data_IF_199842623665
#
_entry.id   IF_199842623665
#
_cell.length_a   1.000
_cell.length_b   1.000
_cell.length_c   1.000
_cell.angle_alpha   90.00
_cell.angle_beta   90.00
_cell.angle_gamma   90.00
#
_symmetry.space_group_name_H-M   'P 1'
#
loop_
_entity.id
_entity.type
_entity.pdbx_description
1 polymer ?
#
# COMPACT_ATOMS: atom_id res chain seq x y z
N UNK A 1 -23.95 -31.23 -36.13
CA UNK A 1 -23.66 -31.49 -35.05
C UNK A 1 -22.17 -31.13 -34.45
N UNK A 2 -22.96 -29.80 -34.06
CA UNK A 2 -21.83 -29.32 -32.83
C UNK A 2 -22.05 -29.79 -31.39
N UNK A 3 -21.15 -30.02 -30.88
CA UNK A 3 -20.93 -30.64 -29.61
C UNK A 3 -20.56 -28.92 -28.34
N UNK A 4 -20.87 -28.83 -27.45
CA UNK A 4 -20.51 -27.64 -26.76
C UNK A 4 -19.13 -27.86 -26.08
N UNK A 5 -18.30 -27.53 -25.61
CA UNK A 5 -17.35 -27.49 -24.55
C UNK A 5 -17.88 -27.48 -23.08
N UNK A 6 -17.36 -27.73 -22.23
CA UNK A 6 -17.32 -27.72 -20.57
C UNK A 6 -17.31 -26.59 -20.02
N UNK A 7 -18.41 -25.74 -19.83
CA UNK A 7 -17.54 -24.14 -18.65
C UNK A 7 -17.42 -25.08 -17.71
N UNK A 8 -15.89 -24.04 -16.94
CA UNK A 8 -14.63 -24.19 -15.90
C UNK A 8 -15.26 -23.35 -14.74
N UNK A 9 -16.10 -23.18 -14.22
CA UNK A 9 -16.76 -22.36 -13.47
C UNK A 9 -15.75 -22.94 -12.04
N UNK A 10 -14.73 -22.23 -11.53
CA UNK A 10 -13.68 -22.67 -10.56
C UNK A 10 -14.19 -21.59 -9.45
N UNK A 11 -15.45 -22.34 -8.29
CA UNK A 11 -15.59 -21.85 -7.41
C UNK A 11 -14.56 -21.47 -6.85
N UNK A 12 -14.40 -19.77 -6.58
CA UNK A 12 -13.68 -19.42 -5.30
C UNK A 12 -14.14 -18.91 -3.99
N UNK A 13 -15.49 -19.66 -3.69
CA UNK A 13 -15.86 -19.83 -2.41
C UNK A 13 -15.90 -20.86 -1.79
N UNK A 14 -14.50 -20.50 -0.90
CA UNK A 14 -14.38 -21.99 0.87
C UNK A 14 -12.52 -21.68 1.53
N UNK A 15 -12.64 -20.20 1.05
CA UNK A 15 -11.15 -19.56 2.03
C UNK A 15 -11.96 -18.97 3.32
N UNK A 16 -13.05 -18.73 3.02
CA UNK A 16 -13.59 -17.88 4.50
C UNK A 16 -13.75 -18.51 5.94
N UNK A 17 -13.55 -20.23 5.95
CA UNK A 17 -13.88 -20.51 7.44
C UNK A 17 -12.79 -20.44 8.25
N UNK A 18 -11.18 -20.62 7.36
CA UNK A 18 -10.06 -20.50 8.27
C UNK A 18 -9.77 -19.23 8.93
N UNK A 19 -10.70 -17.96 8.73
CA UNK A 19 -10.05 -16.64 9.76
C UNK A 19 -10.83 -16.55 10.39
N UNK A 20 -11.67 -17.85 10.86
CA UNK A 20 -12.47 -17.34 11.78
C UNK A 20 -12.09 -18.30 13.12
N UNK A 21 -11.10 -19.23 12.71
CA UNK A 21 -10.45 -19.92 13.55
C UNK A 21 -9.43 -19.49 14.12
N UNK A 22 -8.71 -18.69 13.60
CA UNK A 22 -7.28 -17.85 13.84
C UNK A 22 -7.60 -17.06 14.84
N UNK A 23 -8.53 -15.98 14.71
CA UNK A 23 -8.41 -15.25 15.50
C UNK A 23 -9.39 -15.38 17.21
N UNK A 24 -8.66 -16.69 17.36
CA UNK A 24 -9.09 -17.20 18.71
C UNK A 24 -8.15 -17.61 19.76
N UNK A 25 -6.88 -17.86 18.73
CA UNK A 25 -5.86 -18.00 19.53
C UNK A 25 -4.28 -17.23 19.39
N UNK A 26 -3.69 -16.65 20.29
CA UNK A 26 -2.17 -16.28 20.36
C UNK A 26 -1.23 -17.26 20.06
N UNK A 27 -0.77 -17.36 19.02
CA UNK A 27 0.46 -18.24 18.99
C UNK A 27 1.33 -17.85 18.34
N UNK A 28 2.33 -17.07 18.37
CA UNK A 28 3.98 -16.72 17.82
C UNK A 28 4.24 -16.76 16.76
N UNK A 29 4.33 -17.32 15.80
CA UNK A 29 5.29 -17.69 15.10
C UNK A 29 6.49 -16.76 13.97
N UNK A 30 7.63 -17.05 14.11
CA UNK A 30 8.88 -16.51 13.26
C UNK A 30 8.53 -15.44 12.57
N UNK A 31 9.08 -14.46 13.46
CA UNK A 31 9.83 -13.42 12.64
C UNK A 31 10.74 -13.43 12.13
N UNK A 32 10.88 -13.52 10.75
CA UNK A 32 11.99 -13.49 9.87
C UNK A 32 12.61 -12.33 10.19
N UNK A 33 13.31 -11.96 10.77
CA UNK A 33 13.99 -10.50 10.29
C UNK A 33 15.24 -10.28 9.53
N UNK A 34 14.20 -9.77 8.32
CA UNK A 34 14.82 -9.28 7.02
C UNK A 34 15.32 -8.11 7.22
N UNK A 35 17.10 -8.22 7.16
CA UNK A 35 17.74 -6.74 6.86
C UNK A 35 17.31 -5.55 5.45
N UNK A 36 16.93 -4.68 5.88
CA UNK A 36 16.54 -3.79 5.17
C UNK A 36 17.58 -3.16 4.03
N UNK A 37 18.97 -3.48 3.77
CA UNK A 37 19.71 -2.84 3.39
C UNK A 37 20.14 -2.90 1.92
N UNK A 38 18.44 -2.94 0.98
CA UNK A 38 18.52 -3.35 -0.06
C UNK A 38 17.36 -2.22 -0.62
N UNK A 39 17.35 -1.45 -0.53
CA UNK A 39 16.01 -0.40 -1.34
C UNK A 39 17.82 0.08 -2.39
N UNK A 40 18.17 -0.30 -3.05
CA UNK A 40 19.21 -0.02 -4.14
C UNK A 40 18.53 -0.22 -5.27
N UNK A 41 18.24 0.49 -5.80
CA UNK A 41 18.64 1.50 -7.06
C UNK A 41 18.59 0.44 -8.30
N UNK A 42 16.95 0.35 -8.87
CA UNK A 42 17.29 -0.18 -10.51
C UNK A 42 17.49 0.76 -11.63
N UNK A 43 18.57 0.57 -11.64
CA UNK A 43 19.22 1.36 -13.31
C UNK A 43 20.70 0.46 -13.41
N UNK A 44 19.92 -0.98 -13.81
CA UNK A 44 20.96 -1.59 -15.04
C UNK A 44 20.49 -1.22 -16.36
N UNK A 45 21.66 -0.28 -16.75
CA UNK A 45 21.71 0.44 -18.12
C UNK A 45 23.14 0.00 -18.84
N UNK A 46 23.31 -1.38 -19.27
CA UNK A 46 24.30 -1.86 -19.93
C UNK A 46 24.64 -1.62 -21.34
N UNK A 47 25.00 -0.34 -21.76
CA UNK A 47 25.26 0.24 -22.60
C UNK A 47 27.02 1.11 -22.98
N UNK A 48 27.78 -0.17 -23.20
CA UNK A 48 28.75 0.07 -24.55
C UNK A 48 29.07 1.16 -25.33
N UNK A 49 30.20 1.98 -24.89
CA UNK A 49 30.59 2.87 -25.62
C UNK A 49 32.31 3.19 -25.14
N UNK A 50 33.09 3.09 -26.21
CA UNK A 50 34.68 3.24 -25.87
C UNK A 50 35.10 4.36 -27.10
N UNK A 51 35.80 4.91 -25.82
CA UNK A 51 37.29 5.58 -26.47
C UNK A 51 36.56 6.98 -27.27
N UNK A 52 37.24 8.28 -27.00
CA UNK A 52 38.54 8.67 -26.39
C UNK A 52 38.28 9.99 -26.62
N UNK A 53 39.61 10.80 -25.91
CA UNK A 53 40.22 12.12 -25.29
C UNK A 53 39.36 13.28 -25.67
N UNK A 54 39.48 14.49 -25.25
CA UNK A 54 40.58 15.51 -25.32
C UNK A 54 40.60 16.25 -23.79
N UNK A 55 41.51 16.96 -23.33
CA UNK A 55 41.57 17.55 -21.92
C UNK A 55 41.60 19.09 -22.66
N UNK A 56 40.74 19.77 -21.35
CA UNK A 56 41.10 21.11 -20.60
C UNK A 56 39.64 22.08 -20.51
N UNK A 57 40.42 22.40 -19.08
CA UNK A 57 38.75 23.47 -18.89
C UNK A 57 38.32 22.80 -17.44
N UNK A 58 38.84 22.66 -16.27
CA UNK A 58 38.19 23.05 -15.21
C UNK A 58 37.95 23.97 -14.27
N UNK A 59 36.76 24.57 -14.76
CA UNK A 59 36.14 25.72 -13.75
C UNK A 59 35.64 24.47 -12.87
N UNK A 60 35.77 25.14 -11.76
CA UNK A 60 35.14 24.32 -10.55
C UNK A 60 33.96 24.60 -10.28
N UNK A 61 32.76 23.84 -11.11
CA UNK A 61 31.48 23.68 -10.86
C UNK A 61 31.16 22.61 -9.99
N UNK A 62 30.95 22.99 -8.85
CA UNK A 62 30.40 22.34 -7.58
C UNK A 62 28.82 21.57 -8.37
N UNK A 63 28.95 20.96 -8.87
CA UNK A 63 27.38 20.15 -9.28
C UNK A 63 27.09 19.46 -7.57
N UNK A 64 26.33 20.03 -7.44
CA UNK A 64 25.45 19.15 -6.38
C UNK A 64 25.06 18.24 -6.57
N UNK A 65 25.35 16.96 -6.21
CA UNK A 65 25.14 15.84 -6.90
C UNK A 65 23.62 15.52 -6.45
N UNK A 66 22.98 15.36 -7.65
CA UNK A 66 21.26 15.60 -7.68
C UNK A 66 20.80 14.39 -6.16
N UNK A 67 20.20 15.15 -5.30
CA UNK A 67 20.29 14.88 -4.17
C UNK A 67 19.01 13.48 -4.44
N UNK A 68 19.65 12.40 -3.96
CA UNK A 68 18.52 10.85 -4.78
C UNK A 68 17.58 11.43 -3.48
N UNK A 69 16.62 11.77 -3.94
CA UNK A 69 15.46 11.40 -3.71
C UNK A 69 14.70 10.11 -3.59
N UNK A 70 13.95 9.89 -2.31
CA UNK A 70 13.28 8.73 -1.90
C UNK A 70 12.41 8.83 -2.44
N UNK A 71 11.31 7.10 -3.03
CA UNK A 71 10.53 7.12 -4.00
C UNK A 71 9.30 7.90 -3.41
N UNK A 72 9.02 7.95 -1.95
CA UNK A 72 8.12 8.35 -1.44
C UNK A 72 8.12 10.20 -1.88
N UNK A 73 8.99 10.86 -1.59
CA UNK A 73 9.47 12.02 -1.96
C UNK A 73 8.98 12.44 -3.18
N UNK A 74 9.58 11.61 -4.33
CA UNK A 74 9.04 11.59 -5.60
C UNK A 74 7.20 11.43 -6.17
N UNK A 75 6.83 10.61 -5.41
CA UNK A 75 5.30 10.79 -5.19
C UNK A 75 5.08 11.90 -4.60
N UNK A 76 4.97 12.55 -3.41
CA UNK A 76 4.69 13.73 -2.50
C UNK A 76 4.91 15.06 -3.78
N UNK A 77 6.25 14.95 -4.83
CA UNK A 77 6.00 16.20 -5.46
C UNK A 77 5.52 16.29 -6.36
N UNK A 78 5.19 14.75 -7.51
CA UNK A 78 4.42 14.71 -8.19
C UNK A 78 2.93 14.68 -8.27
N UNK A 79 2.39 14.82 -6.93
CA UNK A 79 0.87 14.88 -6.20
C UNK A 79 0.97 16.66 -5.72
N UNK A 80 2.35 17.34 -5.61
CA UNK A 80 2.36 18.51 -4.99
C UNK A 80 1.51 18.70 -3.98
N UNK A 81 2.21 18.15 -3.05
CA UNK A 81 1.37 17.62 -1.22
C UNK A 81 2.35 19.07 -0.73
N UNK A 82 1.45 20.21 -0.25
CA UNK A 82 2.05 21.33 0.38
C UNK A 82 1.88 21.75 2.00
N UNK A 83 1.95 22.92 2.76
CA UNK A 83 1.72 23.03 3.93
C UNK A 83 0.49 23.22 3.91
N UNK A 84 -0.46 24.26 2.86
CA UNK A 84 -1.47 24.35 2.87
C UNK A 84 -2.43 23.38 2.33
N UNK A 85 -2.26 22.68 1.50
CA UNK A 85 -3.01 21.29 1.92
C UNK A 85 -3.62 20.70 3.24
N UNK A 86 -2.04 20.00 4.27
CA UNK A 86 -2.09 19.58 5.15
C UNK A 86 -3.11 20.40 6.16
N UNK A 87 -3.01 21.70 6.27
CA UNK A 87 -3.48 23.22 6.72
C UNK A 87 -5.41 23.15 6.49
N UNK A 88 -5.28 22.55 5.33
CA UNK A 88 -7.38 22.32 5.11
C UNK A 88 -7.36 21.03 5.29
N UNK A 89 -6.70 20.19 5.05
CA UNK A 89 -6.93 18.35 5.59
C UNK A 89 -7.46 18.25 6.72
N UNK A 90 -6.33 19.46 7.57
CA UNK A 90 -6.56 19.14 9.55
C UNK A 90 -8.05 20.44 9.50
N UNK A 91 -8.25 21.16 8.69
CA UNK A 91 -9.11 22.30 9.20
C UNK A 91 -10.86 21.20 8.49
N UNK A 92 -10.78 20.31 7.77
CA UNK A 92 -11.54 19.56 7.14
C UNK A 92 -12.02 18.30 8.30
N UNK A 93 -10.93 17.70 8.75
CA UNK A 93 -10.97 16.38 9.42
C UNK A 93 -11.49 17.03 11.06
N UNK A 94 -11.43 18.81 11.16
CA UNK A 94 -12.23 19.18 12.52
C UNK A 94 -13.78 19.38 12.44
N UNK A 95 -13.93 19.87 10.99
CA UNK A 95 -15.73 20.43 10.57
C UNK A 95 -16.03 18.57 10.73
N UNK A 96 -15.42 17.55 10.74
CA UNK A 96 -15.94 16.11 10.61
C UNK A 96 -16.26 15.93 11.94
N UNK A 97 -15.57 16.17 12.62
CA UNK A 97 -15.46 15.35 14.21
C UNK A 97 -16.71 14.29 14.85
N UNK A 98 -17.61 15.37 14.44
CA UNK A 98 -19.05 14.64 15.03
C UNK A 98 -19.42 13.44 14.17
N UNK A 99 -18.92 13.55 12.76
CA UNK A 99 -19.76 12.73 11.92
C UNK A 99 -19.18 11.72 11.12
N UNK A 100 -17.64 11.77 11.53
CA UNK A 100 -16.37 10.51 11.43
C UNK A 100 -16.91 8.82 11.56
N UNK A 101 -17.57 8.72 13.02
CA UNK A 101 -18.14 7.61 13.24
C UNK A 101 -19.24 7.25 12.11
N UNK A 102 -20.18 7.62 11.68
CA UNK A 102 -21.36 7.63 10.40
C UNK A 102 -20.86 7.37 9.64
N UNK A 103 -20.03 7.99 8.77
CA UNK A 103 -19.03 7.70 7.81
C UNK A 103 -18.18 6.30 7.64
N UNK A 104 -17.12 6.00 8.87
CA UNK A 104 -16.68 4.59 9.10
C UNK A 104 -17.55 3.59 9.12
N UNK A 105 -19.04 4.03 9.70
CA UNK A 105 -20.44 2.83 10.22
C UNK A 105 -20.55 2.27 8.03
N UNK A 106 -21.08 3.86 7.47
CA UNK A 106 -21.11 3.61 6.16
C UNK A 106 -20.51 2.95 4.82
N UNK A 107 -18.96 3.23 5.18
CA UNK A 107 -18.20 2.51 4.52
C UNK A 107 -18.61 1.03 5.04
N UNK A 108 -18.26 0.62 6.29
CA UNK A 108 -18.07 -0.56 6.45
C UNK A 108 -19.40 -1.09 6.04
N UNK A 109 -20.52 -0.55 6.04
CA UNK A 109 -21.70 -1.38 5.84
C UNK A 109 -21.85 -1.66 3.69
N UNK A 110 -21.21 -0.79 3.23
CA UNK A 110 -20.97 -0.51 1.78
C UNK A 110 -20.02 -1.33 1.27
N UNK A 111 -18.53 -1.99 2.13
CA UNK A 111 -17.77 -2.71 2.18
C UNK A 111 -18.20 -4.09 2.04
N UNK A 112 -18.89 -4.24 3.15
CA UNK A 112 -19.94 -5.47 3.52
C UNK A 112 -20.12 -6.09 2.88
N UNK A 113 -21.52 -5.18 1.84
CA UNK A 113 -22.55 -5.62 0.71
C UNK A 113 -21.39 -6.06 -0.17
N UNK A 114 -20.29 -4.76 -1.12
CA UNK A 114 -19.77 -5.13 -1.83
C UNK A 114 -18.90 -6.62 -1.80
N UNK A 115 -18.38 -7.37 -0.73
CA UNK A 115 -17.88 -8.49 -0.17
C UNK A 115 -18.79 -9.67 -0.22
N UNK A 116 -19.98 -9.09 -0.13
CA UNK A 116 -21.28 -10.68 0.33
C UNK A 116 -21.09 -10.90 1.70
N UNK A 117 -20.55 -10.06 2.31
CA UNK A 117 -19.93 -10.29 4.04
C UNK A 117 -21.32 -9.63 4.71
N UNK A 118 -21.94 -9.41 4.25
CA UNK A 118 -23.30 -8.88 5.19
C UNK A 118 -23.71 -9.01 6.26
N UNK A 119 -24.08 -10.93 6.56
CA UNK A 119 -24.59 -11.60 6.69
C UNK A 119 -23.36 -10.81 8.30
N UNK A 120 -22.13 -11.25 8.18
CA UNK A 120 -21.35 -10.99 9.16
C UNK A 120 -21.71 -9.51 9.89
N UNK A 121 -22.05 -8.57 9.39
CA UNK A 121 -22.31 -7.27 9.92
C UNK A 121 -23.59 -7.53 11.14
N UNK A 122 -24.54 -8.65 11.74
CA UNK A 122 -24.90 -9.14 12.21
C UNK A 122 -24.07 -9.32 13.62
N UNK A 123 -23.12 -9.78 13.48
CA UNK A 123 -21.64 -10.18 14.31
C UNK A 123 -20.82 -8.79 15.13
N UNK A 124 -21.30 -8.77 16.35
CA UNK A 124 -20.68 -7.10 16.71
C UNK A 124 -19.58 -6.92 17.03
N UNK A 125 -18.83 -8.19 17.25
CA UNK A 125 -17.03 -8.22 17.43
C UNK A 125 -16.47 -8.16 15.76
N UNK A 126 -17.06 -8.80 14.73
CA UNK A 126 -16.59 -8.29 13.07
C UNK A 126 -16.41 -6.61 13.12
N UNK A 127 -17.99 -5.78 13.82
CA UNK A 127 -18.63 -4.90 13.40
C UNK A 127 -17.47 -3.84 13.47
N UNK A 128 -17.05 -4.35 15.23
CA UNK A 128 -16.22 -3.39 15.56
C UNK A 128 -14.83 -3.45 15.28
N UNK A 129 -14.48 -4.90 14.63
CA UNK A 129 -12.95 -4.44 14.60
C UNK A 129 -13.07 -4.02 13.07
N UNK A 130 -13.56 -4.08 12.23
CA UNK A 130 -13.98 -3.80 10.70
C UNK A 130 -13.83 -2.39 11.15
N UNK A 131 -14.91 -1.67 11.80
CA UNK A 131 -14.84 -0.08 12.37
C UNK A 131 -13.28 0.43 12.94
N UNK A 132 -13.13 0.12 13.56
CA UNK A 132 -11.63 0.41 14.48
C UNK A 132 -10.62 0.03 13.31
N UNK A 133 -10.62 -0.36 12.45
CA UNK A 133 -9.93 -0.82 11.23
C UNK A 133 -9.52 0.64 10.59
N UNK A 134 -11.08 0.40 9.78
CA UNK A 134 -11.39 1.68 8.77
C UNK A 134 -10.99 3.30 9.55
N UNK A 135 -11.65 3.32 10.82
CA UNK A 135 -11.15 4.51 11.33
C UNK A 135 -9.52 5.13 11.68
N UNK A 136 -9.03 3.77 12.40
CA UNK A 136 -7.61 3.97 12.12
C UNK A 136 -6.94 4.29 10.28
N UNK A 137 -7.19 3.70 9.61
CA UNK A 137 -6.57 4.14 8.51
C UNK A 137 -7.33 5.42 7.91
N UNK A 138 -8.49 5.65 8.24
CA UNK A 138 -8.85 7.30 8.08
C UNK A 138 -8.34 8.23 8.95
N UNK A 139 -8.83 8.24 9.94
CA UNK A 139 -7.86 9.52 11.05
C UNK A 139 -6.45 9.43 10.79
N UNK A 140 -5.79 8.59 9.90
CA UNK A 140 -4.12 8.65 9.45
C UNK A 140 -4.46 9.10 8.63
N UNK A 141 -4.93 8.97 7.66
CA UNK A 141 -5.23 10.02 5.95
C UNK A 141 -5.47 11.27 6.30
N UNK A 142 -6.54 11.92 7.38
CA UNK A 142 -6.91 13.17 7.49
C UNK A 142 -6.02 13.75 8.71
N UNK A 143 -4.73 13.11 8.87
CA UNK A 143 -4.23 14.00 9.62
C UNK A 143 -2.95 14.42 9.13
N UNK A 144 -2.58 13.78 7.66
CA UNK A 144 -1.79 14.81 6.50
C UNK A 144 -0.34 15.37 6.53
N UNK A 145 -0.06 14.24 7.67
CA UNK A 145 1.70 14.66 7.70
C UNK A 145 2.56 14.28 6.66
N UNK A 146 2.27 13.00 6.53
CA UNK A 146 2.73 12.20 5.13
C UNK A 146 4.29 12.34 5.33
N UNK A 147 4.81 12.23 6.57
CA UNK A 147 6.35 12.20 7.26
C UNK A 147 6.91 10.46 6.89
N UNK A 148 8.06 9.99 7.22
CA UNK A 148 8.34 8.40 7.10
C UNK A 148 7.63 7.51 8.56
N UNK A 149 7.15 8.51 9.31
CA UNK A 149 6.35 7.40 10.63
C UNK A 149 5.03 7.06 9.64
N UNK A 150 4.23 8.11 9.30
CA UNK A 150 3.56 7.86 7.84
C UNK A 150 3.17 6.53 7.40
N UNK A 151 4.78 6.59 6.51
CA UNK A 151 5.06 5.86 5.30
C UNK A 151 5.36 4.15 6.08
N UNK A 152 5.52 4.14 7.06
CA UNK A 152 5.66 2.86 8.07
C UNK A 152 3.90 2.09 8.58
N UNK A 153 3.48 3.40 9.07
CA UNK A 153 2.12 3.25 9.37
C UNK A 153 1.54 2.60 8.26
N UNK A 154 0.99 2.88 7.40
CA UNK A 154 0.76 2.83 5.97
C UNK A 154 1.46 1.10 5.54
N UNK A 155 2.47 1.13 5.67
CA UNK A 155 2.87 -0.20 4.87
C UNK A 155 2.40 -1.76 6.39
N UNK A 156 2.36 -0.86 7.61
CA UNK A 156 1.64 -2.26 8.52
C UNK A 156 0.18 -2.09 7.85
N UNK A 157 -0.41 -0.93 7.88
CA UNK A 157 -1.78 -0.97 7.34
C UNK A 157 -2.16 -2.03 6.05
N UNK A 158 -1.19 -1.83 4.95
CA UNK A 158 -1.21 -2.55 3.50
C UNK A 158 -0.88 -4.35 3.94
N UNK A 159 0.08 -4.39 5.12
CA UNK A 159 0.01 -5.88 5.73
C UNK A 159 -1.20 -6.59 6.41
N UNK A 160 -2.09 -5.29 7.19
CA UNK A 160 -3.08 -6.12 7.59
C UNK A 160 -4.11 -6.18 6.68
N UNK A 161 -4.22 -5.36 5.51
CA UNK A 161 -5.08 -5.92 4.88
C UNK A 161 -5.37 -6.86 4.03
N UNK A 162 -3.96 -7.22 3.60
CA UNK A 162 -3.43 -8.55 2.74
C UNK A 162 -3.93 -9.89 4.15
N UNK A 163 -3.44 -9.99 5.35
CA UNK A 163 -3.66 -11.03 6.61
C UNK A 163 -5.36 -11.09 6.86
N UNK A 164 -6.16 -9.91 6.43
CA UNK A 164 -7.39 -10.41 5.92
C UNK A 164 -7.87 -10.54 4.30
N UNK A 165 -7.14 -11.21 3.30
CA UNK A 165 -7.21 -11.33 2.31
C UNK A 165 -8.22 -10.40 1.26
N UNK A 166 -7.75 -9.16 1.84
CA UNK A 166 -8.08 -7.84 0.63
C UNK A 166 -7.45 -8.04 -0.25
N UNK A 167 -7.61 -8.37 -1.70
CA UNK A 167 -6.69 -7.84 -2.77
C UNK A 167 -6.64 -6.35 -3.22
N UNK A 168 -5.82 -5.76 -4.07
CA UNK A 168 -5.45 -4.35 -4.36
C UNK A 168 -6.90 -3.83 -4.75
N UNK A 169 -7.38 -4.51 -5.65
CA UNK A 169 -8.75 -4.15 -6.31
C UNK A 169 -9.74 -3.88 -5.45
N UNK A 170 -10.19 -4.79 -4.00
CA UNK A 170 -10.75 -4.12 -3.00
C UNK A 170 -10.67 -3.44 -2.49
N UNK A 171 -9.27 -2.80 -2.27
CA UNK A 171 -8.61 -1.62 -1.92
C UNK A 171 -8.97 -0.30 -2.71
N UNK A 172 -8.51 -0.57 -3.92
CA UNK A 172 -9.37 0.43 -4.71
C UNK A 172 -10.59 0.96 -4.33
N UNK A 173 -11.71 -0.29 -4.01
CA UNK A 173 -13.19 0.31 -4.08
C UNK A 173 -12.92 1.15 -2.69
N UNK A 174 -12.71 0.60 -1.85
CA UNK A 174 -12.69 1.06 -0.42
C UNK A 174 -12.28 2.38 -0.47
N UNK A 175 -11.24 2.80 -0.83
CA UNK A 175 -10.90 4.36 -1.29
C UNK A 175 -11.89 5.19 -1.81
N UNK A 176 -12.66 4.49 -3.00
CA UNK A 176 -13.65 5.11 -4.02
C UNK A 176 -14.88 5.27 -3.50
N UNK A 177 -15.01 4.25 -2.40
CA UNK A 177 -16.54 4.51 -1.52
C UNK A 177 -16.10 5.67 -0.64
N UNK A 178 -14.83 5.40 -0.23
CA UNK A 178 -14.35 6.87 1.26
C UNK A 178 -14.73 8.19 0.36
N UNK A 179 -13.74 8.31 -0.08
CA UNK A 179 -13.86 9.42 -0.95
C UNK A 179 -14.91 9.90 -1.38
N UNK A 180 -16.22 9.16 -1.50
CA UNK A 180 -17.42 9.78 -2.37
C UNK A 180 -17.81 9.99 -0.74
N UNK A 181 -18.09 9.44 0.02
CA UNK A 181 -18.70 10.21 1.42
C UNK A 181 -17.84 11.02 1.44
N UNK A 182 -16.51 11.44 1.41
CA UNK A 182 -15.91 12.76 2.45
C UNK A 182 -15.89 13.71 0.87
N UNK A 183 -16.24 13.28 -0.13
CA UNK A 183 -16.54 14.37 -1.11
C UNK A 183 -18.00 14.73 -0.37
N UNK A 184 -18.82 14.18 -0.92
CA UNK A 184 -20.27 14.28 -0.25
C UNK A 184 -20.25 15.25 1.46
N UNK A 185 -19.65 14.82 2.06
CA UNK A 185 -19.56 15.50 3.58
C UNK A 185 -18.71 16.99 3.67
N UNK A 186 -18.11 16.82 2.42
CA UNK A 186 -17.82 18.40 2.08
C UNK A 186 -18.32 19.31 1.09
N UNK A 187 -19.31 18.84 0.33
CA UNK A 187 -20.15 19.38 -0.14
C UNK A 187 -21.24 20.17 0.47
N UNK A 188 -21.76 19.43 1.71
CA UNK A 188 -22.71 19.97 2.73
C UNK A 188 -22.13 20.68 3.79
N UNK A 189 -20.82 20.89 4.37
CA UNK A 189 -20.37 21.62 4.94
C UNK A 189 -19.53 22.94 4.25
N UNK A 190 -19.32 22.90 3.07
CA UNK A 190 -18.74 23.82 2.36
C UNK A 190 -19.38 24.52 1.23
N UNK A 191 -20.63 24.38 0.89
CA UNK A 191 -21.53 25.16 0.33
C UNK A 191 -21.35 26.74 0.06
N UNK A 192 -20.91 27.03 1.24
CA UNK A 192 -21.92 28.45 1.00
C UNK A 192 -20.05 29.10 0.96
N UNK A 193 -18.95 28.26 0.60
CA UNK A 193 -17.70 28.55 0.19
C UNK A 193 -17.06 27.91 -1.42
N UNK A 194 -17.41 28.32 -2.15
CA UNK A 194 -17.13 27.44 -3.54
C UNK A 194 -16.04 27.26 -3.62
N UNK A 195 -14.75 28.37 -3.37
CA UNK A 195 -13.57 27.97 -3.52
C UNK A 195 -12.49 27.00 -2.51
N UNK A 196 -13.58 27.09 -1.27
CA UNK A 196 -13.14 26.67 -0.36
C UNK A 196 -13.31 25.09 -0.22
N UNK A 197 -14.50 24.81 -0.85
CA UNK A 197 -15.20 23.73 -1.54
C UNK A 197 -14.26 22.87 -2.14
N UNK A 198 -13.71 23.86 -3.43
CA UNK A 198 -13.22 23.11 -3.99
C UNK A 198 -11.53 22.42 -4.13
N UNK A 199 -11.17 24.12 -3.09
CA UNK A 199 -9.58 23.40 -2.92
C UNK A 199 -9.49 22.05 -1.87
N UNK A 200 -10.48 22.03 -1.33
CA UNK A 200 -10.54 20.77 -0.04
C UNK A 200 -11.07 19.16 -0.59
N UNK A 201 -11.80 19.65 -1.55
CA UNK A 201 -12.11 18.57 -2.65
C UNK A 201 -10.68 17.89 -3.27
N UNK A 202 -9.64 19.29 -3.58
CA UNK A 202 -8.54 19.13 -4.62
C UNK A 202 -7.47 18.28 -3.39
N UNK A 203 -7.57 19.19 -2.54
CA UNK A 203 -6.65 18.75 -1.31
C UNK A 203 -7.22 16.96 -0.98
N UNK A 204 -8.25 16.31 -0.73
CA UNK A 204 -8.66 15.39 -0.09
C UNK A 204 -8.53 13.92 -1.44
N UNK A 205 -8.47 14.58 -2.98
CA UNK A 205 -7.81 13.76 -3.93
C UNK A 205 -6.16 13.57 -4.22
N UNK A 206 -5.64 14.63 -3.54
CA UNK A 206 -4.33 14.36 -3.58
C UNK A 206 -4.01 13.86 -2.07
N UNK A 207 -4.41 13.51 -1.20
CA UNK A 207 -4.05 12.60 -0.27
C UNK A 207 -4.58 11.49 -0.45
N UNK A 208 -5.73 11.19 -1.06
CA UNK A 208 -5.72 9.69 -1.73
C UNK A 208 -5.32 9.04 -2.45
N UNK A 209 -4.52 10.01 -3.21
CA UNK A 209 -3.60 9.59 -4.56
C UNK A 209 -2.17 9.03 -3.53
N UNK A 210 -1.72 9.88 -3.04
CA UNK A 210 -0.77 9.37 -1.95
C UNK A 210 -0.77 8.06 -1.28
N UNK A 211 -2.02 8.15 -0.43
CA UNK A 211 -2.54 6.88 0.35
C UNK A 211 -2.66 5.78 -0.46
N UNK A 212 -2.51 5.71 -1.33
CA UNK A 212 -3.32 4.45 -2.44
C UNK A 212 -1.72 4.42 -3.03
N UNK A 213 -1.11 5.09 -3.50
CA UNK A 213 0.73 4.37 -3.88
C UNK A 213 1.07 3.78 -2.99
N UNK A 214 1.43 4.50 -1.43
CA UNK A 214 1.74 3.55 -0.67
C UNK A 214 1.83 2.39 0.06
N UNK A 215 -0.32 1.97 -0.24
CA UNK A 215 -0.49 0.94 0.42
C UNK A 215 -0.03 -0.30 -0.75
N UNK A 216 -0.52 0.46 -2.56
CA UNK A 216 0.14 -0.33 -3.50
C UNK A 216 1.57 -0.78 -3.33
N UNK A 217 2.58 0.28 -3.17
CA UNK A 217 3.73 -0.60 -2.43
C UNK A 217 3.97 -2.06 -2.03
N UNK A 218 3.48 -1.79 -0.80
CA UNK A 218 3.19 -2.77 0.06
C UNK A 218 2.48 -3.50 -0.40
N UNK A 219 1.56 -3.70 -1.60
CA UNK A 219 1.01 -5.02 -2.25
C UNK A 219 1.99 -5.61 -3.52
N UNK A 220 3.11 -4.68 -3.91
CA UNK A 220 3.78 -4.79 -4.73
C UNK A 220 5.02 -5.69 -4.02
N UNK A 221 6.07 -5.17 -2.97
CA UNK A 221 6.78 -5.93 -2.02
C UNK A 221 6.32 -7.31 -1.69
N UNK A 222 5.00 -7.81 -0.88
CA UNK A 222 4.27 -8.62 -0.80
C UNK A 222 4.32 -9.92 -2.43
N UNK A 223 3.64 -9.00 -3.41
CA UNK A 223 4.01 -10.17 -4.61
C UNK A 223 5.44 -10.30 -4.93
N UNK A 224 6.48 -9.76 -4.86
CA UNK A 224 7.43 -9.79 -5.16
C UNK A 224 8.62 -11.03 -4.67
N UNK A 225 7.94 -10.41 -3.02
CA UNK A 225 8.33 -11.83 -2.45
C UNK A 225 8.02 -13.06 -2.57
N UNK A 226 6.68 -13.30 -3.01
CA UNK A 226 6.03 -14.51 -3.22
C UNK A 226 6.44 -14.99 -4.62
N UNK A 227 6.55 -14.48 -5.66
CA UNK A 227 6.78 -14.56 -6.62
C UNK A 227 8.74 -15.10 -6.98
N UNK A 228 9.53 -14.31 -6.04
CA UNK A 228 11.11 -15.26 -5.62
C UNK A 228 10.94 -16.21 -4.61
N UNK A 229 9.99 -16.67 -3.74
CA UNK A 229 9.98 -17.72 -3.09
C UNK A 229 9.69 -18.90 -4.19
N UNK A 230 8.33 -18.47 -5.07
CA UNK A 230 8.41 -19.50 -6.04
C UNK A 230 9.17 -19.44 -7.47
N UNK A 231 9.69 -18.85 -7.36
CA UNK A 231 10.77 -19.03 -8.54
C UNK A 231 11.91 -20.00 -8.09
N UNK A 232 12.73 -19.80 -6.34
CA UNK A 232 13.07 -20.74 -5.69
C UNK A 232 13.11 -21.79 -5.60
N UNK A 233 11.83 -22.21 -5.27
CA UNK A 233 11.14 -23.65 -5.25
C UNK A 233 10.95 -24.37 -6.74
N UNK A 234 10.44 -23.61 -7.18
CA UNK A 234 10.94 -24.14 -8.73
C UNK A 234 11.89 -24.63 -8.79
N UNK A 235 13.18 -24.10 -9.01
CA UNK A 235 14.80 -24.03 -9.32
C UNK A 235 15.22 -25.31 -8.40
N UNK A 236 15.24 -25.41 -7.01
CA UNK A 236 15.40 -25.97 -6.62
C UNK A 236 14.65 -27.82 -6.73
N UNK A 237 13.27 -27.53 -7.31
CA UNK A 237 12.75 -28.98 -7.84
C UNK A 237 13.50 -29.59 -9.09
N UNK A 238 13.43 -28.47 -9.94
CA UNK A 238 14.06 -28.29 -11.33
C UNK A 238 15.49 -29.47 -11.43
N UNK A 239 16.63 -28.50 -10.58
CA UNK A 239 17.81 -28.78 -10.21
C UNK A 239 18.45 -29.98 -9.32
N UNK A 240 17.04 -30.10 -8.15
CA UNK A 240 17.57 -31.26 -7.09
C UNK A 240 18.37 -30.88 -5.99
N UNK A 241 18.54 -29.64 -6.39
CA UNK A 241 19.46 -28.49 -5.17
C UNK A 241 18.33 -28.79 -3.45
N UNK A 242 19.24 -28.78 -2.59
CA UNK A 242 18.98 -28.74 -1.13
C UNK A 242 18.65 -27.43 -1.04
N UNK A 243 17.31 -26.65 -0.26
CA UNK A 243 17.42 -25.20 -0.29
C UNK A 243 18.55 -24.93 0.82
N UNK A 244 18.53 -25.69 1.93
CA UNK A 244 19.69 -25.33 3.08
C UNK A 244 21.21 -25.09 2.53
N UNK A 245 21.70 -25.89 1.17
CA UNK A 245 22.72 -25.61 0.63
C UNK A 245 22.44 -24.18 -0.18
N UNK A 246 21.16 -23.55 -1.06
CA UNK A 246 21.56 -22.47 -1.64
C UNK A 246 21.40 -21.26 -0.26
N UNK A 247 20.90 -21.76 0.47
CA UNK A 247 20.92 -20.39 1.37
C UNK A 247 22.35 -20.15 2.14
N UNK A 248 23.06 -21.18 2.16
CA UNK A 248 24.63 -21.51 2.72
C UNK A 248 25.68 -20.76 2.05
N UNK A 249 25.27 -21.04 0.27
CA UNK A 249 25.61 -20.00 -0.74
C UNK A 249 25.01 -19.01 -0.72
N UNK A 250 23.90 -17.99 -0.50
CA UNK A 250 23.82 -16.84 -0.62
C UNK A 250 24.31 -15.92 -0.10
N UNK A 251 24.39 -16.79 1.75
CA UNK A 251 25.02 -16.34 2.85
C UNK A 251 26.43 -16.07 2.39
N UNK A 252 27.11 -16.74 1.89
CA UNK A 252 28.84 -16.64 1.76
C UNK A 252 28.89 -15.37 0.44
N UNK A 253 28.16 -15.43 -0.19
CA UNK A 253 28.09 -14.39 -1.32
C UNK A 253 28.22 -12.84 -1.19
N UNK A 254 27.02 -13.03 0.03
CA UNK A 254 26.51 -11.67 0.93
C UNK A 254 27.76 -11.06 1.88
N UNK A 255 28.26 -12.24 2.41
CA UNK A 255 29.61 -12.16 3.50
C UNK A 255 30.91 -11.20 2.56
N UNK A 256 31.02 -11.81 0.73
CA UNK A 256 32.51 -10.95 0.23
C UNK A 256 31.76 -9.69 -0.61
N UNK A 257 30.21 -9.35 -0.37
CA UNK A 257 30.46 -8.25 -1.43
C UNK A 257 30.38 -7.35 -0.37
N UNK A 258 30.38 -7.75 1.22
CA UNK A 258 30.27 -6.37 1.89
C UNK A 258 31.96 -5.96 2.28
N UNK A 259 33.33 -6.54 1.54
CA UNK A 259 34.41 -6.27 1.85
C UNK A 259 34.96 -5.88 0.49
#
# INVERSE_FOLDING_TARGET
>A
MNAPLPCMSGSRMDKWPRILLEIGLGIGKAFVKFDHSWIRDGTNTDHTQVLNRSRRDVTDHREDAPVRMGWFDRVRMCVGWDLADRARIAKFRRCMDTDLSDVIRDIGQQLAKFKGTQSLMSNKRFVRRLHSMLGEWLIGLLDGSFDEEYVERRSAFGRKLLEIDLTFEDVILLEELTRRQLFGLAKDKLSDSPQVLSSTMHTLDKAFNIDLALIYSTYLEAREAEMERVLLDQFLSVTGFSRTLYENLADAQSWRSRE
#
